data_IF_348126229694
#
_entry.id   IF_348126229694
#
_cell.length_a   1.000
_cell.length_b   1.000
_cell.length_c   1.000
_cell.angle_alpha   90.00
_cell.angle_beta   90.00
_cell.angle_gamma   90.00
#
_symmetry.space_group_name_H-M   'P 1'
#
loop_
_entity.id
_entity.type
_entity.pdbx_description
1 polymer ?
#
# COMPACT_ATOMS: atom_id res chain seq x y z
N UNK A 1 -15.38 -16.67 -12.51
CA UNK A 1 -13.91 -16.07 -12.07
C UNK A 1 -12.88 -16.98 -12.79
N UNK A 2 -11.81 -16.83 -13.32
CA UNK A 2 -10.82 -17.92 -13.68
C UNK A 2 -9.61 -17.51 -12.75
N UNK A 3 -9.46 -18.07 -12.45
CA UNK A 3 -7.96 -17.99 -11.54
C UNK A 3 -6.64 -18.58 -12.18
N UNK A 4 -5.62 -18.43 -12.66
CA UNK A 4 -4.35 -18.64 -13.45
C UNK A 4 -3.32 -18.63 -12.48
N UNK A 5 -2.39 -19.78 -11.95
CA UNK A 5 -1.39 -19.96 -11.16
C UNK A 5 -0.26 -19.57 -12.57
N UNK A 6 0.29 -18.40 -12.10
CA UNK A 6 1.24 -17.81 -13.41
C UNK A 6 1.87 -16.75 -13.13
N UNK A 7 3.24 -16.38 -13.86
CA UNK A 7 4.25 -15.17 -13.64
C UNK A 7 3.33 -14.17 -14.18
N UNK A 8 3.78 -12.48 -14.02
CA UNK A 8 3.04 -12.06 -15.16
C UNK A 8 4.20 -11.57 -16.22
N UNK A 9 5.51 -12.28 -16.09
CA UNK A 9 6.25 -12.05 -17.15
C UNK A 9 6.03 -13.32 -18.18
N UNK A 10 5.27 -14.08 -17.93
CA UNK A 10 4.74 -15.45 -18.69
C UNK A 10 3.85 -15.16 -19.17
N UNK A 11 2.79 -14.34 -19.16
CA UNK A 11 1.50 -13.65 -19.60
C UNK A 11 2.06 -13.36 -21.31
N UNK A 12 1.17 -13.32 -22.37
CA UNK A 12 1.71 -12.18 -23.42
C UNK A 12 0.13 -11.57 -24.46
N UNK A 13 -0.78 -12.01 -23.43
CA UNK A 13 -1.82 -11.03 -23.88
C UNK A 13 -1.84 -10.01 -23.32
N UNK A 14 -2.35 -8.84 -24.27
CA UNK A 14 -2.48 -7.82 -24.21
C UNK A 14 -3.91 -7.47 -22.81
N UNK A 15 -3.74 -6.31 -21.76
CA UNK A 15 -4.68 -6.10 -20.66
C UNK A 15 -4.47 -4.67 -20.52
N UNK A 16 -6.14 -4.19 -20.88
CA UNK A 16 -6.30 -2.67 -20.56
C UNK A 16 -6.03 -2.53 -18.97
N UNK A 17 -6.41 -3.35 -18.19
CA UNK A 17 -5.77 -2.38 -17.14
C UNK A 17 -5.15 -4.05 -15.71
N UNK A 18 -4.04 -3.64 -15.67
CA UNK A 18 -2.82 -4.47 -14.75
C UNK A 18 -2.77 -3.88 -12.62
N UNK A 19 -3.53 -4.39 -12.53
CA UNK A 19 -3.30 -3.80 -10.27
C UNK A 19 -2.52 -4.83 -9.59
N UNK A 20 -2.07 -4.31 -8.96
CA UNK A 20 -1.46 -4.94 -7.61
C UNK A 20 -2.14 -3.92 -6.20
N UNK A 21 -2.48 -5.35 -5.71
CA UNK A 21 -2.88 -4.13 -4.62
C UNK A 21 -2.64 -5.40 -3.24
N UNK A 22 -1.79 -4.72 -2.47
CA UNK A 22 -0.91 -5.12 -1.81
C UNK A 22 -0.10 -6.56 -1.96
N UNK A 23 0.47 -6.44 -3.21
CA UNK A 23 0.89 -7.51 -3.98
C UNK A 23 2.07 -7.12 -4.61
N UNK A 24 2.71 -5.45 -4.71
CA UNK A 24 4.16 -5.64 -5.31
C UNK A 24 5.03 -5.13 -4.38
N UNK A 25 5.33 -5.01 -3.31
CA UNK A 25 6.04 -4.26 -1.98
C UNK A 25 6.56 -6.25 -1.71
N UNK A 26 5.92 -7.38 -2.52
CA UNK A 26 6.48 -8.42 -1.78
C UNK A 26 7.44 -9.31 -3.20
N UNK A 27 6.88 -8.53 -4.50
CA UNK A 27 7.74 -8.83 -5.16
C UNK A 27 9.57 -9.06 -4.98
N UNK A 28 10.61 -9.92 -5.47
CA UNK A 28 11.69 -9.67 -5.41
C UNK A 28 12.28 -9.12 -6.53
N UNK A 29 11.67 -8.75 -7.53
CA UNK A 29 12.37 -7.67 -8.45
C UNK A 29 11.04 -6.59 -9.21
N UNK A 30 10.72 -5.84 -8.42
CA UNK A 30 9.81 -4.53 -9.26
C UNK A 30 10.12 -3.81 -10.58
N UNK A 31 11.46 -4.32 -11.00
CA UNK A 31 11.80 -3.49 -12.04
C UNK A 31 11.08 -4.65 -13.42
N UNK A 32 11.53 -5.89 -13.05
CA UNK A 32 11.16 -6.65 -13.83
C UNK A 32 9.57 -7.18 -14.01
N UNK A 33 9.05 -6.98 -12.93
CA UNK A 33 7.83 -7.11 -12.82
C UNK A 33 6.85 -5.48 -13.70
N UNK A 34 7.64 -4.67 -13.72
CA UNK A 34 6.86 -3.17 -14.59
C UNK A 34 7.60 -3.26 -15.82
N UNK A 35 8.57 -3.98 -16.37
CA UNK A 35 9.25 -4.01 -17.82
C UNK A 35 7.50 -5.32 -17.78
N UNK A 36 7.63 -6.28 -17.77
CA UNK A 36 6.79 -7.25 -17.75
C UNK A 36 4.86 -5.91 -18.36
N UNK A 37 4.33 -5.68 -16.65
CA UNK A 37 3.52 -4.66 -16.82
C UNK A 37 3.29 -3.81 -17.97
N UNK A 38 4.47 -3.38 -18.43
CA UNK A 38 4.45 -2.50 -19.61
C UNK A 38 4.16 -2.80 -20.75
N UNK A 39 4.95 -4.58 -21.05
CA UNK A 39 5.21 -5.23 -22.53
C UNK A 39 3.40 -5.31 -22.17
N UNK A 40 2.50 -5.92 -21.50
CA UNK A 40 1.44 -6.29 -21.54
C UNK A 40 0.39 -5.44 -21.72
N UNK A 41 0.26 -3.80 -20.72
CA UNK A 41 -0.72 -2.98 -21.29
C UNK A 41 -1.24 -2.89 -22.87
N UNK A 42 -2.40 -2.89 -23.13
CA UNK A 42 -2.56 -2.00 -24.46
C UNK A 42 -2.23 -0.61 -24.59
N UNK A 43 -2.40 -0.58 -26.18
CA UNK A 43 -1.95 1.11 -25.94
C UNK A 43 -3.65 1.77 -25.06
N UNK A 44 -3.07 3.08 -24.45
CA UNK A 44 -3.54 3.50 -23.51
C UNK A 44 -4.46 2.89 -22.44
N UNK A 45 -3.82 1.61 -22.03
CA UNK A 45 -3.79 0.90 -20.43
C UNK A 45 -3.50 1.46 -19.61
N UNK A 46 -4.03 1.07 -18.31
CA UNK A 46 -3.51 1.76 -16.90
C UNK A 46 -2.51 0.31 -16.09
N UNK A 47 -1.54 1.10 -15.03
CA UNK A 47 -1.12 -0.17 -13.98
C UNK A 47 -1.69 1.11 -13.10
N UNK A 48 -2.33 -0.20 -11.49
CA UNK A 48 -2.65 0.44 -10.60
C UNK A 48 -1.79 -0.11 -9.56
N UNK A 49 -0.71 0.39 -8.55
CA UNK A 49 -0.22 0.02 -8.08
C UNK A 49 -0.92 0.31 -6.36
N UNK A 50 -1.53 -0.25 -5.51
CA UNK A 50 -2.23 0.38 -4.16
C UNK A 50 -0.96 -0.88 -3.13
N UNK A 51 -0.08 0.27 -1.99
CA UNK A 51 0.69 -0.85 -1.49
C UNK A 51 0.80 0.87 -0.05
N UNK A 52 1.69 0.47 0.52
CA UNK A 52 1.92 1.24 1.72
C UNK A 52 3.02 1.66 1.71
N UNK A 53 3.15 3.10 2.33
CA UNK A 53 4.36 4.17 1.82
C UNK A 53 4.78 4.62 3.34
N UNK A 54 6.51 4.51 2.99
CA UNK A 54 6.66 4.97 4.06
C UNK A 54 7.34 6.47 4.08
N UNK A 55 6.61 7.36 3.06
CA UNK A 55 6.48 8.60 2.96
C UNK A 55 5.37 8.84 3.58
N UNK A 56 5.22 8.64 4.65
CA UNK A 56 3.75 8.79 5.92
C UNK A 56 4.18 9.24 7.18
N UNK A 57 2.75 9.93 7.45
CA UNK A 57 3.06 10.51 8.65
C UNK A 57 3.24 9.32 10.04
N UNK A 58 2.31 8.17 9.29
CA UNK A 58 2.04 7.02 10.55
C UNK A 58 4.00 6.37 10.63
N UNK A 59 4.80 6.35 9.39
CA UNK A 59 5.88 6.20 9.72
C UNK A 59 7.03 7.26 10.26
N UNK A 60 6.55 8.31 9.95
CA UNK A 60 7.45 9.21 10.55
C UNK A 60 7.30 9.22 12.65
N UNK A 61 6.01 8.81 12.79
CA UNK A 61 5.44 8.60 14.05
C UNK A 61 6.09 7.54 14.85
N UNK A 62 5.42 6.38 14.23
CA UNK A 62 5.52 4.87 14.92
C UNK A 62 6.81 4.06 14.38
N UNK A 63 7.92 4.50 13.28
CA UNK A 63 9.03 3.57 12.93
C UNK A 63 8.62 2.31 12.86
N UNK A 64 9.24 1.49 13.92
CA UNK A 64 9.41 0.04 13.74
C UNK A 64 8.02 -0.25 14.34
N UNK A 65 7.32 0.28 15.04
CA UNK A 65 5.54 -0.22 15.60
C UNK A 65 4.82 0.33 14.23
N UNK A 66 5.31 0.60 13.27
CA UNK A 66 4.02 1.06 12.08
C UNK A 66 2.97 0.28 11.58
N UNK A 67 1.92 -0.35 11.91
CA UNK A 67 1.28 -1.40 11.57
C UNK A 67 1.37 -1.80 10.10
N UNK A 68 1.42 -0.92 9.77
CA UNK A 68 1.96 -1.78 7.76
C UNK A 68 3.59 -2.27 7.63
N UNK A 69 4.56 -1.49 8.63
CA UNK A 69 5.69 -2.47 8.39
C UNK A 69 5.59 -4.11 7.79
N UNK A 70 4.76 -4.50 8.85
CA UNK A 70 4.23 -6.03 8.51
C UNK A 70 5.92 -6.82 8.14
N UNK A 71 7.16 -6.30 9.04
CA UNK A 71 8.12 -7.49 8.84
C UNK A 71 7.48 -8.99 9.22
N UNK A 72 8.43 -9.77 8.54
CA UNK A 72 9.64 -9.99 7.50
C UNK A 72 8.94 -9.88 6.25
N UNK A 73 7.56 -9.58 5.86
CA UNK A 73 6.88 -10.28 4.38
C UNK A 73 6.93 -9.11 3.24
N UNK A 74 7.16 -7.60 3.79
CA UNK A 74 7.53 -6.33 2.66
C UNK A 74 8.66 -6.98 2.35
N UNK A 75 9.12 -7.52 0.63
CA UNK A 75 10.94 -6.98 0.50
C UNK A 75 11.14 -5.72 0.38
N UNK A 76 10.25 -4.61 -0.18
CA UNK A 76 10.68 -3.46 0.15
C UNK A 76 9.34 -2.69 0.74
N UNK A 77 9.65 -1.22 0.81
CA UNK A 77 9.44 -0.46 1.82
C UNK A 77 9.32 0.67 0.88
N UNK A 78 8.34 1.23 -0.04
CA UNK A 78 8.53 2.56 -0.96
C UNK A 78 7.94 3.60 -0.55
N UNK A 79 8.79 4.51 -0.83
CA UNK A 79 8.24 5.98 -0.65
C UNK A 79 7.77 6.45 -2.26
N UNK A 80 6.98 7.36 -1.98
CA UNK A 80 6.85 8.00 -3.40
C UNK A 80 7.91 8.66 -4.50
N UNK A 81 8.88 9.00 -3.90
CA UNK A 81 10.17 9.23 -4.84
C UNK A 81 10.52 7.62 -5.24
N UNK A 82 10.71 6.54 -4.73
CA UNK A 82 11.07 5.87 -4.81
C UNK A 82 10.16 5.25 -6.29
N UNK A 83 9.00 5.23 -5.74
CA UNK A 83 8.46 4.86 -7.34
C UNK A 83 7.69 5.75 -8.50
N UNK A 84 8.37 6.97 -8.55
CA UNK A 84 8.91 7.64 -9.58
C UNK A 84 9.92 7.50 -10.03
N UNK A 85 11.05 7.00 -9.65
CA UNK A 85 12.47 6.72 -10.04
C UNK A 85 12.37 5.31 -10.63
N UNK A 86 11.02 4.31 -10.21
CA UNK A 86 11.10 2.98 -10.38
C UNK A 86 10.15 3.25 -12.03
N UNK A 87 9.32 4.30 -12.02
CA UNK A 87 8.22 4.19 -12.93
C UNK A 87 8.92 4.81 -14.21
N UNK A 88 9.98 5.68 -13.74
CA UNK A 88 10.81 6.09 -14.96
C UNK A 88 11.37 5.22 -15.42
N UNK A 89 12.16 4.62 -14.91
CA UNK A 89 13.48 3.84 -15.39
C UNK A 89 12.25 2.28 -15.94
N UNK A 90 11.34 1.92 -15.90
CA UNK A 90 10.33 1.46 -16.60
C UNK A 90 9.62 1.79 -17.15
N UNK A 91 9.85 2.82 -18.06
CA UNK A 91 8.94 3.88 -19.28
C UNK A 91 7.66 3.47 -18.84
N UNK A 92 7.34 3.91 -17.43
CA UNK A 92 6.29 4.49 -16.77
C UNK A 92 5.97 5.81 -16.99
N UNK A 93 5.05 6.60 -16.88
CA UNK A 93 4.75 8.18 -16.19
C UNK A 93 3.57 7.91 -15.05
N UNK A 94 3.40 8.25 -14.02
CA UNK A 94 2.71 8.73 -12.72
C UNK A 94 1.18 9.53 -12.98
N UNK A 95 0.17 9.10 -13.22
CA UNK A 95 -1.37 9.94 -13.93
C UNK A 95 -1.16 10.45 -12.76
N UNK A 96 -1.84 9.66 -11.46
CA UNK A 96 -2.45 10.01 -10.22
C UNK A 96 -2.08 9.04 -9.37
N UNK A 97 -2.12 9.90 -8.20
CA UNK A 97 -1.70 9.27 -6.60
C UNK A 97 -2.93 9.48 -6.01
N UNK A 98 -3.73 8.20 -5.40
CA UNK A 98 -4.73 8.45 -4.73
C UNK A 98 -4.69 7.91 -3.18
N UNK A 99 -4.92 8.53 -2.22
CA UNK A 99 -4.03 8.37 -0.83
C UNK A 99 -5.76 7.96 0.07
N UNK A 100 -5.69 6.86 0.15
CA UNK A 100 -6.73 5.92 0.69
C UNK A 100 -6.24 4.92 2.40
N UNK A 101 -5.37 5.90 3.00
CA UNK A 101 -5.44 5.24 4.38
C UNK A 101 -6.89 5.77 5.30
N UNK A 102 -6.64 4.70 6.68
CA UNK A 102 -7.68 4.38 7.21
C UNK A 102 -7.34 5.15 8.82
N UNK A 103 -7.81 4.55 9.68
CA UNK A 103 -7.79 4.91 11.08
C UNK A 103 -6.85 3.54 11.49
N UNK A 104 -6.30 2.53 10.61
CA UNK A 104 -5.99 1.24 10.84
C UNK A 104 -4.24 1.90 11.29
N UNK A 105 -3.76 3.03 10.29
CA UNK A 105 -2.45 3.30 10.20
C UNK A 105 -2.05 3.76 11.78
N UNK A 106 -2.98 4.29 12.67
CA UNK A 106 -3.04 4.71 14.11
C UNK A 106 -3.22 3.41 14.88
N UNK A 107 -4.49 2.85 15.05
CA UNK A 107 -4.65 2.18 16.30
C UNK A 107 -4.00 1.15 16.01
N UNK A 108 -3.77 0.65 14.90
CA UNK A 108 -2.79 -0.48 14.98
C UNK A 108 -0.93 -0.79 15.56
N UNK A 109 -0.58 0.92 15.09
CA UNK A 109 0.94 1.16 15.62
C UNK A 109 0.76 1.11 16.95
N UNK A 110 -0.37 1.91 17.49
CA UNK A 110 -0.35 2.42 18.79
C UNK A 110 -0.79 0.90 19.48
N UNK A 111 -1.10 -0.15 19.33
CA UNK A 111 -1.45 -1.38 19.46
C UNK A 111 0.52 -2.09 19.78
N UNK A 112 0.46 -1.87 18.37
CA UNK A 112 1.69 -2.58 18.65
C UNK A 112 3.33 -1.59 19.77
N UNK A 113 2.73 -0.47 19.60
CA UNK A 113 3.85 0.41 20.61
C UNK A 113 2.99 0.35 22.18
N UNK A 114 1.93 -0.76 22.55
CA UNK A 114 1.64 -1.31 24.14
C UNK A 114 2.02 -2.46 24.20
N UNK A 115 2.33 -3.38 23.02
CA UNK A 115 3.02 -4.73 22.66
C UNK A 115 1.44 -5.53 23.09
N UNK A 116 0.86 -5.56 21.85
CA UNK A 116 -0.49 -6.09 21.40
C UNK A 116 -0.62 -6.24 20.39
N UNK A 117 -0.09 -7.44 19.99
CA UNK A 117 -0.71 -8.17 18.71
C UNK A 117 -1.57 -7.72 17.88
N UNK A 118 -2.03 -7.53 16.80
CA UNK A 118 -2.27 -7.89 15.57
C UNK A 118 -3.99 -8.55 15.70
N UNK A 119 -3.48 -9.59 15.74
CA UNK A 119 -4.42 -10.92 16.10
C UNK A 119 -4.35 -10.99 17.56
N UNK A 120 -4.15 -10.66 18.93
CA UNK A 120 -4.84 -10.43 20.35
C UNK A 120 -5.91 -10.44 20.31
N UNK A 121 -6.95 -10.82 21.43
CA UNK A 121 -8.15 -10.85 22.02
C UNK A 121 -9.09 -9.84 21.98
N UNK A 122 -7.53 -8.70 22.49
CA UNK A 122 -8.42 -7.24 23.24
C UNK A 122 -7.75 -6.54 21.75
N UNK A 123 -7.19 -6.85 20.91
CA UNK A 123 -7.30 -6.28 19.38
C UNK A 123 -8.48 -5.44 19.00
N UNK A 124 -8.30 -3.90 18.60
CA UNK A 124 -9.28 -3.37 18.02
C UNK A 124 -10.04 -4.45 16.32
N UNK A 125 -9.04 -4.84 15.93
CA UNK A 125 -9.77 -5.27 14.96
C UNK A 125 -9.98 -7.17 14.84
N UNK A 126 -9.85 -7.38 16.14
CA UNK A 126 -10.96 -8.44 16.71
C UNK A 126 -11.80 -8.30 17.97
N UNK A 127 -11.88 -7.52 18.59
CA UNK A 127 -12.87 -7.12 19.21
C UNK A 127 -13.20 -5.64 19.87
N UNK A 128 -13.56 -4.90 18.96
CA UNK A 128 -13.46 -3.65 19.86
C UNK A 128 -13.88 -3.50 21.18
N UNK A 129 -15.12 -4.16 21.69
CA UNK A 129 -15.02 -3.59 23.03
C UNK A 129 -14.38 -4.22 23.74
N UNK A 130 -13.28 -4.76 23.96
CA UNK A 130 -12.38 -5.65 25.00
C UNK A 130 -10.54 -4.27 24.16
N UNK A 131 -10.87 -3.54 23.12
CA UNK A 131 -9.71 -2.94 23.34
C UNK A 131 -9.08 -1.70 23.83
N UNK A 132 -8.16 -1.25 23.79
CA UNK A 132 -7.14 -0.17 24.14
C UNK A 132 -7.96 1.18 23.95
N UNK A 133 -9.33 1.41 23.07
CA UNK A 133 -9.29 2.63 22.38
C UNK A 133 -10.86 2.33 22.44
N UNK A 134 -11.43 3.81 22.87
CA UNK A 134 -12.34 4.57 23.09
C UNK A 134 -13.13 4.65 22.00
N UNK A 135 -14.41 4.58 21.55
CA UNK A 135 -14.54 4.82 20.61
C UNK A 135 -14.44 6.38 19.61
N UNK A 136 -14.66 7.46 20.80
CA UNK A 136 -13.97 8.65 20.31
C UNK A 136 -12.65 8.62 19.82
N UNK A 137 -11.73 7.91 20.36
CA UNK A 137 -10.14 7.69 20.14
C UNK A 137 -10.24 7.11 18.26
N UNK A 138 -11.05 6.26 18.32
CA UNK A 138 -11.12 5.88 16.71
C UNK A 138 -11.69 6.39 15.95
N UNK A 139 -12.57 7.86 16.38
CA UNK A 139 -13.14 8.61 15.22
C UNK A 139 -12.38 9.47 15.24
N UNK A 140 -11.95 9.68 15.90
CA UNK A 140 -10.73 10.85 15.86
C UNK A 140 -9.22 10.32 14.94
N UNK A 141 -9.06 9.32 14.89
CA UNK A 141 -7.80 8.48 14.22
C UNK A 141 -8.28 8.67 12.85
N UNK A 142 -10.08 8.21 12.62
CA UNK A 142 -10.53 8.36 11.50
C UNK A 142 -10.51 9.54 10.60
N UNK A 143 -10.83 11.04 11.19
CA UNK A 143 -10.64 12.36 11.02
C UNK A 143 -9.05 12.45 10.95
N UNK A 144 -8.14 12.07 11.75
CA UNK A 144 -6.96 11.99 10.78
C UNK A 144 -6.26 11.68 10.21
N UNK A 145 -6.29 10.20 10.00
CA UNK A 145 -6.49 9.64 8.45
C UNK A 145 -6.76 10.70 7.06
N UNK A 146 -8.10 11.02 7.26
CA UNK A 146 -9.06 11.31 6.25
C UNK A 146 -8.20 12.88 5.48
N UNK A 147 -7.81 13.66 6.85
CA UNK A 147 -6.97 15.07 6.46
C UNK A 147 -5.71 14.66 6.11
N UNK A 148 -4.69 13.14 6.81
CA UNK A 148 -3.53 13.20 6.01
C UNK A 148 -3.83 12.64 4.43
N UNK A 149 -5.29 11.63 4.21
CA UNK A 149 -4.80 11.45 2.75
C UNK A 149 -5.68 12.39 1.84
N UNK A 150 -6.04 14.05 2.43
CA UNK A 150 -6.28 14.81 1.63
C UNK A 150 -4.78 16.04 1.52
N UNK A 151 -3.77 15.56 2.93
CA UNK A 151 -2.67 16.03 2.47
C UNK A 151 -1.72 15.65 2.16
N UNK A 152 -1.69 13.93 1.02
CA UNK A 152 -1.16 13.69 0.88
C UNK A 152 0.05 13.08 1.90
N UNK A 153 -0.28 12.28 2.70
CA UNK A 153 0.57 12.29 3.82
C UNK A 153 -0.28 10.26 4.71
N UNK A 154 -1.15 10.10 4.29
CA UNK A 154 -1.70 8.70 4.42
C UNK A 154 -0.37 7.80 4.20
N UNK A 155 -0.70 6.59 4.67
CA UNK A 155 0.16 5.85 5.39
C UNK A 155 0.40 4.32 4.09
N UNK A 156 -0.81 4.26 2.95
CA UNK A 156 -0.75 4.09 1.82
C UNK A 156 -1.64 4.94 0.77
N UNK A 157 -1.13 3.98 -0.40
CA UNK A 157 -1.81 4.84 -1.79
C UNK A 157 -2.01 4.01 -3.00
N UNK A 158 -3.29 4.42 -3.92
CA UNK A 158 -3.15 3.85 -5.24
C UNK A 158 -2.78 4.87 -6.49
N UNK A 159 -1.51 4.34 -6.61
CA UNK A 159 -0.62 4.78 -8.25
C UNK A 159 -1.37 4.48 -9.29
N UNK A 160 -1.85 5.48 -9.99
CA UNK A 160 -2.35 5.31 -11.18
C UNK A 160 -1.16 5.44 -12.33
N UNK A 161 -0.85 4.36 -13.18
CA UNK A 161 0.22 5.12 -14.63
C UNK A 161 -0.25 4.25 -15.50
N UNK A 162 0.43 5.46 -16.82
CA UNK A 162 0.41 4.86 -17.72
C UNK A 162 1.46 4.76 -18.39
N UNK A 163 1.84 3.83 -19.69
CA UNK A 163 2.91 4.13 -20.64
C UNK A 163 3.12 5.40 -20.68
N UNK A 164 5.06 5.62 -20.79
CA UNK A 164 5.77 6.90 -21.42
C UNK A 164 5.49 7.50 -23.02
#
# INVERSE_FOLDING_TARGET
LTIKKTWVHELDEEQDIIMFHHSFEHLPDPIEALEAVHRLLSPGGECMIRIPLVSSEAWRKYGTHWVQLDAPRHFFLFSIESLKVLAEKTKFKIKEIVYDSSEFQFWGSEQYLKDIPLMAENSYGKNPAKSIFTKTQIEDYKKMADKLNRESQGDQAAIYMVKN
#
